data_IF_925917171068
#
_entry.id   IF_925917171068
#
_cell.length_a   1.000
_cell.length_b   1.000
_cell.length_c   1.000
_cell.angle_alpha   90.00
_cell.angle_beta   90.00
_cell.angle_gamma   90.00
#
_symmetry.space_group_name_H-M   'P 1'
#
loop_
_entity.id
_entity.type
_entity.pdbx_description
1 polymer ?
#
# COMPACT_ATOMS: atom_id res chain seq x y z
N UNK A 1 5.46 1.70 10.18
CA UNK A 1 5.33 2.21 8.58
C UNK A 1 6.33 2.96 7.94
N UNK A 2 6.70 2.06 6.70
CA UNK A 2 7.48 2.78 6.18
C UNK A 2 7.44 3.99 5.61
N UNK A 3 8.55 4.97 4.83
CA UNK A 3 7.95 6.05 4.48
C UNK A 3 6.76 6.41 3.04
N UNK A 4 5.76 7.06 3.89
CA UNK A 4 4.67 7.03 2.72
C UNK A 4 5.08 7.41 0.97
N UNK A 5 6.03 8.12 0.94
CA UNK A 5 6.36 8.27 -0.67
C UNK A 5 6.54 6.82 -1.23
N UNK A 6 7.40 6.18 -0.15
CA UNK A 6 7.82 5.07 -0.71
C UNK A 6 7.05 3.75 -1.26
N UNK A 7 6.20 3.93 -0.36
CA UNK A 7 4.76 3.01 -0.05
C UNK A 7 3.93 3.15 -1.42
N UNK A 8 3.64 4.87 -2.17
CA UNK A 8 3.24 5.00 -2.93
C UNK A 8 3.97 5.05 -3.74
N UNK A 9 4.98 4.68 -4.62
CA UNK A 9 5.75 4.36 -5.66
C UNK A 9 5.93 2.76 -6.07
N UNK A 10 6.26 2.07 -4.75
CA UNK A 10 5.47 0.68 -4.52
C UNK A 10 4.10 0.26 -5.15
N UNK A 11 3.37 0.86 -4.53
CA UNK A 11 1.67 0.34 -5.00
C UNK A 11 1.85 1.28 -6.38
N UNK A 12 2.32 1.70 -7.04
CA UNK A 12 2.15 2.40 -8.53
C UNK A 12 2.51 0.99 -9.39
N UNK A 13 3.98 0.31 -8.65
CA UNK A 13 4.05 -0.51 -9.91
C UNK A 13 3.79 -1.75 -9.29
N UNK A 14 3.73 -2.24 -8.36
CA UNK A 14 3.30 -3.60 -7.59
C UNK A 14 1.61 -3.65 -7.64
N UNK A 15 1.04 -2.48 -7.07
CA UNK A 15 -0.46 -2.72 -6.92
C UNK A 15 -1.69 -3.41 -7.67
N UNK A 16 -1.10 -4.00 -8.78
CA UNK A 16 -2.13 -4.73 -9.59
C UNK A 16 -1.94 -6.37 -9.29
N UNK A 17 -0.72 -6.53 -8.54
CA UNK A 17 -0.64 -8.03 -7.86
C UNK A 17 -1.21 -8.04 -6.51
N UNK A 18 -2.05 -6.88 -6.14
CA UNK A 18 -2.33 -6.98 -5.16
C UNK A 18 -3.78 -7.35 -5.14
N UNK A 19 -4.68 -7.99 -4.24
CA UNK A 19 -6.21 -8.08 -4.26
C UNK A 19 -7.05 -7.09 -4.29
N UNK A 20 -8.14 -7.32 -5.11
CA UNK A 20 -9.06 -6.34 -5.21
C UNK A 20 -9.47 -5.36 -3.69
N UNK A 21 -9.63 -6.15 -2.83
CA UNK A 21 -9.41 -5.42 -1.42
C UNK A 21 -8.59 -5.26 -1.13
N UNK A 22 -7.34 -5.15 -1.10
CA UNK A 22 -6.03 -4.65 -0.57
C UNK A 22 -5.75 -3.25 -1.40
N UNK A 23 -6.21 -3.40 -2.85
CA UNK A 23 -5.86 -1.99 -3.49
C UNK A 23 -6.68 -1.10 -3.13
N UNK A 24 -7.93 -1.18 -2.87
CA UNK A 24 -8.95 -0.53 -2.77
C UNK A 24 -8.92 0.26 -1.02
N UNK A 25 -8.17 -0.52 -0.28
CA UNK A 25 -7.85 0.02 1.08
C UNK A 25 -6.83 0.72 1.32
N UNK A 26 -5.39 0.29 0.19
CA UNK A 26 -4.52 1.01 0.01
C UNK A 26 -4.46 2.34 -0.79
N UNK A 27 -5.70 2.62 -1.84
CA UNK A 27 -6.33 3.81 -2.34
C UNK A 27 -7.01 4.38 -1.37
N UNK A 28 -7.35 3.89 0.12
CA UNK A 28 -8.18 4.87 0.44
C UNK A 28 -7.24 5.64 1.46
N UNK A 29 -6.36 4.75 1.90
CA UNK A 29 -5.26 5.34 2.58
C UNK A 29 -3.95 6.28 1.93
N UNK A 30 -3.59 5.76 0.65
CA UNK A 30 -2.31 6.64 0.29
C UNK A 30 -2.89 7.50 -0.62
N UNK A 31 -3.99 7.70 -1.27
CA UNK A 31 -4.21 8.49 -2.09
C UNK A 31 -5.61 9.28 -2.27
N UNK A 32 -6.48 8.96 -1.23
CA UNK A 32 -7.52 9.44 -0.84
C UNK A 32 -7.11 10.48 0.44
N UNK A 33 -6.50 9.81 1.11
CA UNK A 33 -6.03 10.54 2.38
C UNK A 33 -7.09 10.56 3.43
N UNK A 34 -7.74 9.02 3.76
CA UNK A 34 -8.53 8.64 4.69
C UNK A 34 -7.75 8.16 5.78
N UNK A 35 -8.03 8.41 7.11
CA UNK A 35 -7.41 7.54 8.38
C UNK A 35 -7.95 6.44 8.89
N UNK A 36 -7.29 5.66 9.13
CA UNK A 36 -7.72 4.09 9.89
C UNK A 36 -9.31 4.43 10.08
N UNK A 37 -9.71 5.07 10.77
CA UNK A 37 -11.21 5.76 11.43
C UNK A 37 -12.32 5.78 10.56
N UNK A 38 -11.50 6.84 9.49
CA UNK A 38 -13.00 6.92 8.27
C UNK A 38 -13.21 5.68 7.65
N UNK A 39 -12.16 5.08 7.22
CA UNK A 39 -11.64 3.84 6.15
C UNK A 39 -12.54 2.70 6.96
N UNK A 40 -12.45 2.45 8.42
CA UNK A 40 -13.06 1.01 9.17
C UNK A 40 -14.76 1.72 9.29
N UNK A 41 -15.32 3.00 9.17
CA UNK A 41 -16.30 3.50 9.41
C UNK A 41 -16.89 3.13 8.10
N UNK A 42 -16.60 3.58 6.91
CA UNK A 42 -16.55 3.30 5.42
C UNK A 42 -16.96 2.01 5.19
N UNK A 43 -16.05 0.99 5.75
CA UNK A 43 -16.00 -0.51 5.38
C UNK A 43 -16.85 -1.35 6.39
N UNK A 44 -17.09 -0.69 7.43
CA UNK A 44 -18.10 -1.41 8.25
C UNK A 44 -16.99 -2.53 8.88
N UNK A 45 -16.19 -2.18 9.13
CA UNK A 45 -15.00 -2.81 10.19
C UNK A 45 -14.42 -1.94 11.21
N UNK A 46 -13.59 -2.90 11.99
CA UNK A 46 -12.80 -2.39 13.39
C UNK A 46 -11.48 -1.64 12.46
N UNK A 47 -11.47 -0.65 13.09
CA UNK A 47 -10.06 -0.01 13.34
C UNK A 47 -8.68 -0.73 12.58
N UNK A 48 -8.64 -1.65 13.47
CA UNK A 48 -7.70 -2.73 13.89
C UNK A 48 -7.76 -3.50 12.85
N UNK A 49 -8.70 -4.02 12.17
CA UNK A 49 -9.04 -5.15 11.13
C UNK A 49 -8.20 -3.93 9.47
N UNK A 50 -8.43 -2.86 9.78
CA UNK A 50 -8.07 -2.01 8.68
C UNK A 50 -6.36 -1.99 8.66
N UNK A 51 -5.53 -1.78 9.80
CA UNK A 51 -4.50 -0.98 10.13
C UNK A 51 -3.65 -2.76 9.63
N UNK A 52 -3.98 -4.04 9.94
CA UNK A 52 -4.25 -5.19 9.93
C UNK A 52 -3.81 -5.26 8.16
N UNK A 53 -4.94 -4.56 7.45
CA UNK A 53 -4.55 -5.08 6.54
C UNK A 53 -4.20 -4.45 5.67
N UNK A 54 -3.84 -3.16 6.05
CA UNK A 54 -3.08 -2.22 5.05
C UNK A 54 -1.48 -2.41 5.67
N UNK A 55 -1.20 -3.32 7.04
CA UNK A 55 0.25 -4.04 7.04
C UNK A 55 0.65 -4.89 6.11
N UNK A 56 -0.39 -6.26 6.15
CA UNK A 56 -0.36 -6.47 5.17
C UNK A 56 0.03 -6.63 3.96
N UNK A 57 -0.69 -5.79 3.26
CA UNK A 57 -0.71 -5.26 1.83
C UNK A 57 0.71 -4.44 1.56
N UNK A 58 0.91 -3.98 2.56
CA UNK A 58 2.08 -3.12 2.80
C UNK A 58 3.40 -4.25 2.45
N UNK A 59 3.28 -4.99 3.25
CA UNK A 59 4.69 -6.18 3.42
C UNK A 59 4.44 -7.14 2.53
N UNK A 60 3.56 -7.32 1.39
CA UNK A 60 3.59 -8.29 0.11
C UNK A 60 3.98 -7.21 -0.96
N UNK A 61 3.94 -5.98 -0.81
CA UNK A 61 4.84 -5.06 -2.03
C UNK A 61 5.95 -5.15 -1.58
N UNK A 62 6.58 -4.84 0.08
CA UNK A 62 8.39 -4.72 0.13
C UNK A 62 8.70 -6.07 -0.29
N UNK A 63 7.52 -7.21 -0.03
CA UNK A 63 8.36 -8.88 -0.55
C UNK A 63 8.33 -8.65 -2.24
N UNK A 64 7.44 -7.88 -2.78
CA UNK A 64 7.29 -8.02 -4.47
C UNK A 64 8.75 -7.06 -4.78
N UNK A 65 8.93 -6.01 -4.44
CA UNK A 65 10.60 -5.14 -4.50
C UNK A 65 11.49 -6.33 -4.04
N UNK A 66 11.47 -6.38 -2.98
CA UNK A 66 13.13 -7.72 -2.62
C UNK A 66 13.47 -8.71 -3.77
N UNK A 67 12.14 -9.11 -4.20
CA UNK A 67 12.59 -10.39 -5.44
C UNK A 67 12.86 -9.06 -6.88
N UNK A 68 11.89 -8.56 -6.99
CA UNK A 68 11.96 -8.04 -8.96
C UNK A 68 12.80 -6.68 -8.47
N UNK A 69 12.75 -5.79 -7.88
CA UNK A 69 13.77 -4.69 -7.49
C UNK A 69 13.16 -3.61 -8.98
N UNK A 70 11.76 -3.41 -9.04
CA UNK A 70 11.58 -2.59 -10.28
C UNK A 70 11.84 -1.68 -9.71
N UNK A 71 11.05 -0.78 -8.85
CA UNK A 71 10.74 0.37 -7.94
C UNK A 71 12.34 1.24 -8.02
N UNK A 72 13.17 0.44 -7.30
CA UNK A 72 14.95 0.60 -7.46
C UNK A 72 15.05 1.04 -8.85
N UNK A 73 14.84 0.04 -9.99
CA UNK A 73 15.41 -0.15 -11.32
C UNK A 73 14.67 1.41 -11.94
N UNK A 74 13.48 1.57 -11.47
CA UNK A 74 12.51 2.48 -12.07
C UNK A 74 13.03 3.92 -11.92
N UNK A 75 13.82 4.05 -10.69
CA UNK A 75 13.67 5.89 -10.31
C UNK A 75 14.83 5.96 -9.77
N UNK A 76 15.81 4.69 -9.62
CA UNK A 76 17.25 5.29 -9.57
C UNK A 76 18.48 5.55 -10.35
N UNK A 77 17.84 5.47 -11.57
CA UNK A 77 18.11 5.74 -12.78
C UNK A 77 17.91 7.38 -12.91
N UNK A 78 17.23 7.47 -12.14
CA UNK A 78 17.42 9.41 -12.01
C UNK A 78 18.53 10.14 -11.56
N UNK A 79 19.07 9.47 -11.27
CA UNK A 79 20.31 10.07 -10.42
C UNK A 79 21.93 9.91 -11.46
#
# INVERSE_FOLDING_TARGET
MGDRLHIIHLFDVYGGLLTSRQQRLMRLYYHDDLSLGEIAQRLRVTRQAVYDSLHRAVGELQRLERHLGLVRRRFGALR
#
